data_IF_440792919617
#
_entry.id   IF_440792919617
#
_cell.length_a   1.000
_cell.length_b   1.000
_cell.length_c   1.000
_cell.angle_alpha   90.00
_cell.angle_beta   90.00
_cell.angle_gamma   90.00
#
_symmetry.space_group_name_H-M   'P 1'
#
loop_
_entity.id
_entity.type
_entity.pdbx_description
1 polymer ?
#
# COMPACT_ATOMS: atom_id res chain seq x y z
N UNK A 1 7.84 -21.74 -3.51
CA UNK A 1 7.32 -21.19 -3.01
C UNK A 1 8.34 -19.76 -2.96
N UNK A 2 7.88 -18.29 -2.90
CA UNK A 2 8.41 -16.68 -3.19
C UNK A 2 8.94 -17.10 -1.96
N UNK A 3 10.22 -16.48 -1.70
CA UNK A 3 10.70 -16.00 -0.14
C UNK A 3 10.74 -14.60 -0.18
N UNK A 4 10.74 -14.16 0.96
CA UNK A 4 10.44 -12.83 1.56
C UNK A 4 11.82 -12.27 1.81
N UNK A 5 11.65 -11.22 1.11
CA UNK A 5 13.01 -10.12 0.81
C UNK A 5 13.42 -9.27 2.13
N UNK A 6 14.41 -8.74 2.71
CA UNK A 6 14.46 -8.07 3.75
C UNK A 6 14.62 -6.77 3.21
N UNK A 7 14.51 -6.05 4.04
CA UNK A 7 14.49 -4.97 3.55
C UNK A 7 15.88 -4.04 4.42
N UNK A 8 16.49 -3.51 4.02
CA UNK A 8 17.68 -3.07 4.05
C UNK A 8 17.10 -1.74 4.74
N UNK A 9 17.42 -1.65 6.07
CA UNK A 9 16.88 -0.36 6.54
C UNK A 9 17.66 0.88 6.62
N UNK A 10 19.21 0.83 5.87
CA UNK A 10 19.99 1.90 5.43
C UNK A 10 19.41 2.67 4.59
N UNK A 11 19.04 4.11 4.36
CA UNK A 11 18.71 4.78 3.51
C UNK A 11 19.45 4.80 2.22
N UNK A 12 19.13 4.43 1.34
CA UNK A 12 19.57 4.33 -0.06
C UNK A 12 20.61 5.43 -0.18
N UNK A 13 21.56 5.20 -1.18
CA UNK A 13 22.60 6.34 -1.14
C UNK A 13 22.67 7.74 -2.58
N UNK A 14 21.47 6.99 -3.48
CA UNK A 14 21.04 7.56 -4.76
C UNK A 14 20.02 8.59 -4.27
N UNK A 15 20.63 9.66 -4.32
CA UNK A 15 19.12 10.22 -4.17
C UNK A 15 18.04 10.89 -5.38
N UNK A 16 18.20 10.57 -6.59
CA UNK A 16 17.95 10.77 -7.90
C UNK A 16 17.51 9.34 -8.46
N UNK A 17 17.06 8.28 -7.99
CA UNK A 17 16.96 7.14 -8.54
C UNK A 17 15.56 7.14 -9.61
N UNK A 18 15.77 6.50 -10.91
CA UNK A 18 15.05 6.49 -11.69
C UNK A 18 13.29 5.46 -11.75
N UNK A 19 14.07 4.21 -10.81
CA UNK A 19 12.59 3.33 -10.51
C UNK A 19 12.86 3.41 -8.72
N UNK A 20 11.99 2.77 -8.25
CA UNK A 20 11.76 2.49 -6.82
C UNK A 20 11.03 1.11 -6.28
N UNK A 21 10.97 0.38 -5.59
CA UNK A 21 10.04 0.11 -4.91
C UNK A 21 8.49 0.30 -4.52
N UNK A 22 7.59 0.89 -5.38
CA UNK A 22 6.35 1.16 -4.33
C UNK A 22 5.70 0.07 -4.13
N UNK A 23 5.81 0.01 -2.58
CA UNK A 23 5.04 -0.65 -0.98
C UNK A 23 4.05 -0.64 -0.76
N UNK A 24 3.04 -1.64 -1.57
CA UNK A 24 1.32 -0.88 -1.22
C UNK A 24 1.48 -2.18 0.37
N UNK A 25 0.76 -1.39 1.38
CA UNK A 25 -0.22 -2.37 2.05
C UNK A 25 -1.43 -2.34 2.35
N UNK A 26 -1.74 -1.94 1.22
CA UNK A 26 -3.36 -1.55 0.97
C UNK A 26 -4.01 -2.52 0.00
N UNK A 27 -4.92 -2.18 -0.65
CA UNK A 27 -5.52 -2.68 -1.98
C UNK A 27 -4.42 -2.91 -3.06
N UNK A 28 -3.59 -1.61 -3.07
CA UNK A 28 -2.74 -2.12 -4.42
C UNK A 28 -1.81 -2.78 -4.31
N UNK A 29 -1.88 -3.79 -3.49
CA UNK A 29 -1.04 -5.25 -3.59
C UNK A 29 -1.56 -6.17 -4.15
N UNK A 30 -2.92 -6.00 -4.18
CA UNK A 30 -3.63 -6.15 -5.89
C UNK A 30 -3.06 -6.15 -7.01
N UNK A 31 -2.86 -7.15 -8.03
CA UNK A 31 -2.37 -6.44 -9.43
C UNK A 31 -3.09 -5.99 -10.16
N UNK A 32 -4.48 -6.23 -10.06
CA UNK A 32 -5.64 -6.00 -10.88
C UNK A 32 -5.64 -4.45 -10.44
N UNK A 33 -6.24 -4.31 -9.45
CA UNK A 33 -6.56 -2.89 -8.14
C UNK A 33 -5.20 -2.34 -8.92
N UNK A 34 -3.70 -2.35 -8.42
CA UNK A 34 -2.96 -1.77 -9.12
C UNK A 34 -3.04 -1.41 -10.31
N UNK A 35 -3.09 -2.02 -11.81
CA UNK A 35 -3.33 -1.85 -12.71
C UNK A 35 -4.72 -1.06 -13.09
N UNK A 36 -5.85 -0.87 -12.24
CA UNK A 36 -6.33 0.81 -12.58
C UNK A 36 -5.75 1.63 -12.25
N UNK A 37 -4.76 1.56 -11.39
CA UNK A 37 -4.30 3.02 -11.59
C UNK A 37 -2.76 3.46 -12.34
N UNK A 38 -2.20 1.97 -13.15
CA UNK A 38 -0.85 2.22 -13.69
C UNK A 38 -1.91 2.56 -15.33
N UNK A 39 -2.48 1.52 -15.83
CA UNK A 39 -3.64 1.60 -17.11
C UNK A 39 -4.36 2.60 -17.28
N UNK A 40 -5.21 2.76 -16.30
CA UNK A 40 -6.45 3.73 -16.21
C UNK A 40 -7.26 2.53 -16.67
N UNK A 41 -8.78 3.64 -16.70
CA UNK A 41 -9.91 2.91 -17.45
C UNK A 41 -10.85 2.06 -15.51
N UNK A 42 -12.04 1.56 -15.90
CA UNK A 42 -13.16 1.35 -15.12
C UNK A 42 -13.07 -0.02 -14.72
N UNK A 43 -12.90 -0.19 -13.21
CA UNK A 43 -12.40 -1.68 -12.99
C UNK A 43 -14.34 -2.05 -13.29
N UNK A 44 -14.15 -3.57 -13.50
CA UNK A 44 -16.15 -4.01 -13.49
C UNK A 44 -16.34 -3.67 -12.18
N UNK A 45 -17.61 -3.17 -12.15
CA UNK A 45 -18.63 -2.57 -11.29
C UNK A 45 -18.28 -1.92 -10.48
N UNK A 46 -16.68 -0.76 -10.59
CA UNK A 46 -16.50 0.19 -10.18
C UNK A 46 -16.86 1.43 -10.51
N UNK A 47 -17.80 2.55 -9.42
CA UNK A 47 -18.23 3.57 -9.97
C UNK A 47 -17.06 4.78 -10.47
N UNK A 48 -16.10 4.45 -10.20
CA UNK A 48 -14.77 5.16 -10.48
C UNK A 48 -13.64 4.98 -11.68
N UNK A 49 -13.48 5.92 -12.58
CA UNK A 49 -12.57 6.23 -13.77
C UNK A 49 -11.52 6.31 -13.48
N UNK A 50 -9.93 5.74 -13.88
CA UNK A 50 -8.78 5.59 -13.41
C UNK A 50 -8.48 6.25 -14.35
N UNK A 51 -7.25 7.64 -14.32
CA UNK A 51 -6.77 8.31 -15.46
C UNK A 51 -5.55 7.61 -16.01
N UNK A 52 -5.20 6.34 -14.78
CA UNK A 52 -4.26 5.83 -15.18
C UNK A 52 -2.43 6.92 -15.10
N UNK A 53 -1.33 6.18 -15.38
CA UNK A 53 0.33 6.56 -15.45
C UNK A 53 0.31 7.06 -16.82
N UNK A 54 1.36 7.86 -16.22
CA UNK A 54 1.57 8.44 -18.06
C UNK A 54 2.44 7.66 -18.85
N UNK A 55 3.04 6.76 -18.22
CA UNK A 55 3.73 5.22 -18.65
C UNK A 55 2.71 4.20 -17.65
N UNK A 56 2.14 3.28 -18.59
CA UNK A 56 1.29 2.46 -18.33
C UNK A 56 1.70 1.41 -18.59
N UNK A 57 2.70 0.96 -18.85
CA UNK A 57 3.31 -0.49 -18.36
C UNK A 57 3.57 -0.64 -17.06
N UNK A 58 3.30 -2.41 -17.12
CA UNK A 58 2.84 -2.48 -16.00
C UNK A 58 4.32 -3.30 -14.95
N UNK A 59 4.32 -3.33 -13.12
CA UNK A 59 5.54 -3.71 -13.43
C UNK A 59 6.80 -4.71 -13.04
N UNK A 60 7.60 -4.25 -13.63
CA UNK A 60 8.58 -5.69 -14.28
C UNK A 60 8.51 -6.93 -13.04
N UNK A 61 8.55 -6.29 -12.00
CA UNK A 61 8.80 -7.52 -10.54
C UNK A 61 7.57 -6.51 -9.57
N UNK A 62 6.96 -8.02 -8.81
CA UNK A 62 6.51 -7.42 -7.64
C UNK A 62 6.92 -8.55 -6.30
N UNK A 63 7.60 -7.94 -5.93
CA UNK A 63 7.85 -9.21 -4.28
C UNK A 63 7.22 -8.74 -3.09
N UNK A 64 7.08 -9.94 -2.27
CA UNK A 64 6.65 -9.81 -0.81
C UNK A 64 7.54 -9.37 0.26
N UNK A 65 7.32 -8.34 0.81
CA UNK A 65 8.22 -7.45 1.78
C UNK A 65 7.35 -7.36 3.23
N UNK A 66 8.31 -7.24 4.28
CA UNK A 66 7.44 -6.60 5.66
C UNK A 66 8.07 -5.68 6.03
N UNK A 67 7.65 -4.47 6.20
CA UNK A 67 8.15 -3.69 6.75
C UNK A 67 7.49 -3.51 7.89
N UNK A 68 8.30 -2.63 9.03
CA UNK A 68 8.47 -2.28 10.39
C UNK A 68 7.79 -1.12 10.56
N UNK A 69 6.22 -1.20 11.87
CA UNK A 69 5.38 0.04 12.00
C UNK A 69 4.07 -1.30 12.14
N UNK A 70 2.86 -0.24 11.88
CA UNK A 70 1.71 -0.85 12.12
C UNK A 70 1.00 -0.08 10.81
N UNK A 71 -0.09 -1.20 10.37
CA UNK A 71 -1.22 -0.94 9.81
C UNK A 71 -2.31 -1.09 10.42
N UNK A 72 -3.39 0.24 9.71
CA UNK A 72 -4.53 0.15 10.77
C UNK A 72 -5.24 1.18 9.72
N UNK A 73 -6.67 0.60 9.85
CA UNK A 73 -8.05 1.65 8.66
C UNK A 73 -8.40 2.39 9.66
N UNK A 74 -8.56 3.65 9.05
CA UNK A 74 -9.15 4.72 9.44
C UNK A 74 -10.03 5.44 8.12
N UNK A 75 -10.62 6.63 8.51
CA UNK A 75 -11.69 7.18 7.74
C UNK A 75 -12.12 6.61 6.82
N UNK A 76 -13.25 6.94 6.42
CA UNK A 76 -14.29 6.68 5.16
C UNK A 76 -13.93 7.04 3.97
N UNK A 77 -13.52 5.57 3.40
CA UNK A 77 -13.23 5.13 1.90
C UNK A 77 -14.43 5.40 1.10
N UNK A 78 -14.90 6.26 0.22
CA UNK A 78 -16.05 6.49 -0.91
C UNK A 78 -15.97 5.57 -1.72
N UNK A 79 -15.26 4.45 -2.08
CA UNK A 79 -14.91 3.64 -2.94
C UNK A 79 -14.81 2.18 -2.46
N UNK A 80 -15.07 2.52 -0.79
CA UNK A 80 -15.14 0.76 -0.26
C UNK A 80 -16.14 0.88 0.47
N UNK A 81 -16.77 1.79 1.25
CA UNK A 81 -17.65 1.82 2.50
C UNK A 81 -17.65 1.43 3.59
N UNK A 82 -16.29 2.09 4.02
CA UNK A 82 -15.68 1.71 5.10
C UNK A 82 -14.02 1.98 5.28
N UNK A 83 -13.46 1.89 6.72
CA UNK A 83 -12.21 2.05 7.24
C UNK A 83 -11.34 1.38 5.46
N UNK A 84 -10.20 2.59 5.78
CA UNK A 84 -9.06 2.30 4.79
C UNK A 84 -7.81 2.55 5.39
N UNK A 85 -6.54 1.26 4.67
CA UNK A 85 -6.07 1.05 5.21
C UNK A 85 -4.64 2.54 5.34
N UNK A 86 -4.17 2.68 6.28
CA UNK A 86 -2.78 3.77 6.54
C UNK A 86 -1.72 3.09 7.28
N UNK A 87 -0.50 3.35 7.19
CA UNK A 87 0.58 3.17 7.69
C UNK A 87 1.50 4.17 8.69
N UNK A 88 1.36 3.55 9.85
CA UNK A 88 2.60 4.24 10.96
C UNK A 88 3.91 3.67 10.98
N UNK A 89 4.80 4.04 10.65
CA UNK A 89 6.16 3.82 10.35
C UNK A 89 7.00 3.70 11.39
N UNK A 90 6.41 4.66 12.63
CA UNK A 90 6.62 4.66 14.25
C UNK A 90 6.20 3.64 14.85
N UNK A 91 5.48 3.52 14.67
CA UNK A 91 4.98 2.22 15.72
C UNK A 91 6.08 1.05 15.23
N UNK A 92 5.61 0.33 16.46
CA UNK A 92 6.08 -1.10 17.00
C UNK A 92 5.33 -2.73 15.98
N UNK A 93 6.01 -3.23 15.44
CA UNK A 93 5.40 -4.27 15.37
C UNK A 93 5.98 -4.76 12.84
N UNK A 94 5.22 -5.20 12.24
CA UNK A 94 5.36 -5.76 11.64
C UNK A 94 4.54 -5.06 10.66
N UNK A 95 4.04 -4.90 9.23
CA UNK A 95 3.08 -4.65 7.95
C UNK A 95 3.52 -5.39 6.94
N UNK A 96 2.65 -6.19 7.36
CA UNK A 96 2.92 -7.45 5.45
C UNK A 96 2.64 -6.86 4.18
N UNK A 97 3.15 -6.21 3.10
CA UNK A 97 2.67 -5.83 2.33
C UNK A 97 3.62 -6.33 1.00
N UNK A 98 3.54 -5.67 -0.38
CA UNK A 98 3.73 -5.67 -1.28
C UNK A 98 4.49 -4.92 -1.68
N UNK A 99 6.03 -4.99 -2.77
CA UNK A 99 6.67 -3.94 -3.21
C UNK A 99 6.47 -4.12 -5.17
N UNK A 100 6.34 -3.23 -5.58
CA UNK A 100 6.34 -3.07 -7.13
C UNK A 100 7.29 -2.09 -7.75
N UNK A 101 8.55 -3.04 -8.68
CA UNK A 101 9.19 -1.83 -8.88
C UNK A 101 8.45 -0.92 -10.42
N UNK A 102 8.51 0.41 -9.65
CA UNK A 102 7.98 0.71 -11.09
C UNK A 102 8.68 2.10 -11.06
N UNK A 103 8.33 3.22 -11.78
CA UNK A 103 9.72 4.67 -12.25
C UNK A 103 8.97 5.46 -11.02
N UNK A 104 9.95 6.19 -11.39
CA UNK A 104 9.74 7.41 -10.21
C UNK A 104 8.63 8.02 -10.20
N UNK A 105 8.20 8.57 -12.04
CA UNK A 105 7.05 8.75 -12.75
C UNK A 105 5.55 7.84 -12.68
N UNK A 106 6.05 6.77 -12.41
CA UNK A 106 4.59 5.64 -12.40
C UNK A 106 4.06 6.07 -10.57
N UNK A 107 5.90 6.26 -9.90
CA UNK A 107 5.11 6.39 -8.13
C UNK A 107 4.24 7.52 -7.91
N UNK A 108 4.55 8.96 -8.81
CA UNK A 108 3.88 9.79 -8.45
C UNK A 108 2.56 10.02 -8.90
N UNK A 109 2.35 9.29 -10.15
CA UNK A 109 1.71 9.39 -11.06
C UNK A 109 0.71 8.13 -9.85
N UNK A 110 0.76 7.29 -9.01
CA UNK A 110 -0.35 6.40 -7.93
C UNK A 110 -0.80 7.77 -6.99
N UNK A 111 0.30 8.45 -6.40
CA UNK A 111 0.32 9.09 -5.41
C UNK A 111 -0.60 10.25 -5.84
N UNK A 112 -0.54 10.97 -6.65
CA UNK A 112 -1.18 11.99 -7.07
C UNK A 112 -2.94 11.13 -7.31
N UNK A 113 -2.95 9.93 -7.90
CA UNK A 113 -4.31 9.33 -8.07
C UNK A 113 -5.44 8.90 -6.25
N UNK A 114 -4.43 8.37 -5.92
CA UNK A 114 -4.51 8.22 -4.39
C UNK A 114 -4.91 9.47 -3.56
N UNK A 115 -4.58 10.62 -3.61
CA UNK A 115 -5.26 12.20 -3.47
C UNK A 115 -6.40 13.05 -4.35
N UNK A 116 -6.69 11.57 -5.40
CA UNK A 116 -7.78 12.37 -6.39
C UNK A 116 -7.32 13.66 -7.34
N UNK A 117 -6.55 13.31 -7.09
CA UNK A 117 -5.39 14.60 -8.37
C UNK A 117 -5.46 13.91 -9.80
N UNK A 118 -5.25 14.63 -10.74
CA UNK A 118 -4.37 14.36 -12.09
C UNK A 118 -3.11 13.91 -11.96
N UNK A 119 -2.75 12.58 -12.85
CA UNK A 119 -1.44 12.49 -12.65
C UNK A 119 -0.85 13.51 -13.53
N UNK A 120 0.90 14.00 -13.74
CA UNK A 120 1.33 14.50 -14.46
C UNK A 120 2.28 15.59 -14.11
N UNK A 121 2.22 15.71 -12.60
CA UNK A 121 3.69 16.65 -11.84
C UNK A 121 5.00 15.09 -11.19
N UNK A 122 5.53 15.49 -11.11
CA UNK A 122 6.86 14.25 -10.75
C UNK A 122 7.01 15.35 -9.01
N UNK A 123 7.01 13.74 -8.32
CA UNK A 123 7.04 14.19 -6.87
C UNK A 123 8.50 14.50 -6.39
N UNK A 124 8.98 15.37 -5.85
CA UNK A 124 10.57 15.69 -4.97
C UNK A 124 10.80 14.62 -3.93
N UNK A 125 11.20 13.91 -4.12
CA UNK A 125 11.57 12.72 -3.29
C UNK A 125 13.20 12.42 -2.04
N UNK A 126 13.76 14.11 -2.46
CA UNK A 126 15.27 14.01 -1.66
C UNK A 126 14.79 13.87 -0.30
N UNK A 127 14.16 14.77 0.25
CA UNK A 127 13.88 14.50 1.42
C UNK A 127 13.54 13.23 1.96
N UNK A 128 12.71 12.44 1.63
CA UNK A 128 11.91 10.88 1.82
C UNK A 128 13.28 10.40 2.18
N UNK A 129 14.32 10.68 0.83
CA UNK A 129 15.58 9.74 0.62
C UNK A 129 16.53 10.04 1.36
N UNK A 130 16.64 11.42 1.83
CA UNK A 130 17.41 11.59 2.94
C UNK A 130 17.19 11.40 4.46
N UNK A 131 15.93 11.72 4.64
CA UNK A 131 15.25 11.75 6.08
C UNK A 131 14.73 10.52 6.59
N UNK A 132 14.26 9.64 5.60
CA UNK A 132 13.71 8.60 6.07
C UNK A 132 12.10 9.15 5.64
N UNK A 133 11.68 10.13 5.55
CA UNK A 133 10.15 10.96 5.28
C UNK A 133 9.73 12.12 4.97
N UNK A 134 8.93 12.56 4.50
CA UNK A 134 8.77 13.73 3.52
C UNK A 134 7.42 13.91 4.08
N UNK A 135 6.86 15.20 4.32
CA UNK A 135 5.39 15.43 4.01
C UNK A 135 4.93 16.66 2.78
N UNK A 136 4.51 16.11 2.33
CA UNK A 136 4.17 16.97 0.80
C UNK A 136 3.03 18.10 0.73
N UNK A 137 2.15 18.10 1.99
CA UNK A 137 0.74 18.15 1.87
C UNK A 137 0.37 17.74 2.95
N UNK A 138 -0.89 18.47 3.08
CA UNK A 138 -2.56 18.26 4.39
C UNK A 138 -3.11 17.30 4.30
N UNK A 139 -3.28 16.06 3.32
CA UNK A 139 -4.01 15.51 2.81
C UNK A 139 -3.77 14.08 3.32
N UNK A 140 -4.53 13.24 3.21
CA UNK A 140 -4.44 11.45 3.61
C UNK A 140 -3.42 10.83 3.15
N UNK A 141 -2.65 11.01 1.43
CA UNK A 141 -1.32 9.75 1.53
C UNK A 141 -0.34 10.97 1.05
N UNK A 142 -0.29 11.86 1.84
CA UNK A 142 0.97 13.30 1.24
C UNK A 142 1.81 13.02 2.04
N UNK A 143 2.25 12.09 3.15
CA UNK A 143 3.95 11.70 3.44
C UNK A 143 3.82 10.40 2.94
N UNK A 144 5.23 10.60 2.01
CA UNK A 144 6.45 9.92 1.81
C UNK A 144 6.69 9.66 2.82
N UNK A 145 7.24 7.88 3.05
CA UNK A 145 7.90 7.65 3.76
C UNK A 145 8.80 6.57 2.78
N UNK A 146 10.66 6.34 3.27
CA UNK A 146 11.44 5.50 2.66
C UNK A 146 11.87 4.73 4.07
N UNK A 147 11.10 3.39 3.21
CA UNK A 147 11.71 2.13 4.80
C UNK A 147 13.44 1.76 4.53
N UNK A 148 13.79 2.32 3.31
CA UNK A 148 15.60 1.89 3.29
C UNK A 148 15.07 1.17 2.01
N UNK A 149 15.84 -0.04 1.63
CA UNK A 149 16.57 0.03 0.19
C UNK A 149 16.21 -1.78 -0.15
N UNK A 150 15.90 -2.23 -1.45
CA UNK A 150 16.18 -3.86 -1.57
C UNK A 150 16.57 -3.64 -3.22
N UNK A 151 18.07 -4.13 -2.69
CA UNK A 151 18.47 -4.55 -4.09
C UNK A 151 19.00 -3.49 -4.59
N UNK A 152 19.57 -2.46 -3.63
CA UNK A 152 19.91 -1.17 -3.99
C UNK A 152 18.69 0.06 -4.42
N UNK A 153 17.73 -0.27 -4.39
CA UNK A 153 16.55 0.42 -4.88
C UNK A 153 15.79 0.80 -3.55
N UNK A 154 15.42 2.03 -3.63
CA UNK A 154 14.72 2.84 -2.42
C UNK A 154 12.89 1.92 -2.76
N UNK A 155 13.25 1.37 -1.02
CA UNK A 155 11.57 1.10 -0.29
C UNK A 155 10.86 1.90 -0.71
N UNK A 156 9.69 2.75 -1.40
CA UNK A 156 9.11 3.49 -1.13
C UNK A 156 7.36 3.61 -0.87
N UNK A 157 6.62 4.15 0.17
CA UNK A 157 5.46 4.07 0.20
C UNK A 157 4.98 5.32 0.48
N UNK A 158 3.59 5.52 0.68
CA UNK A 158 3.12 7.10 1.13
C UNK A 158 1.83 6.71 2.02
N UNK A 159 1.74 7.82 3.10
CA UNK A 159 0.38 7.31 4.09
C UNK A 159 0.35 9.03 4.76
N UNK A 160 -0.73 8.94 5.72
CA UNK A 160 -0.84 9.88 6.43
C UNK A 160 -0.42 10.44 7.30
N UNK A 161 -0.02 12.12 7.46
CA UNK A 161 0.96 12.63 8.16
C UNK A 161 0.59 12.56 9.44
N UNK A 162 -0.25 12.03 10.08
CA UNK A 162 -0.73 11.45 11.98
C UNK A 162 -0.34 10.23 12.29
N UNK A 163 -0.04 9.96 13.52
CA UNK A 163 0.15 9.09 14.11
C UNK A 163 -1.09 7.73 13.84
N UNK A 164 -1.21 6.35 14.21
CA UNK A 164 -2.20 5.62 14.11
C UNK A 164 -3.16 6.54 15.40
N UNK A 165 -2.77 6.98 16.83
CA UNK A 165 -2.98 7.14 18.28
C UNK A 165 -3.69 8.44 17.65
N UNK A 166 -3.84 9.46 16.73
CA UNK A 166 -4.31 10.53 16.49
C UNK A 166 -5.83 10.78 15.51
N UNK A 167 -5.94 9.47 15.76
CA UNK A 167 -6.58 9.40 14.45
C UNK A 167 -7.97 8.33 15.03
N UNK A 168 -9.81 8.57 15.03
CA UNK A 168 -10.30 7.10 15.15
C UNK A 168 -10.02 6.42 14.17
N UNK A 169 -10.33 4.84 14.45
CA UNK A 169 -10.57 3.69 13.79
C UNK A 169 -11.60 3.28 13.55
N UNK A 170 -11.71 2.83 12.11
CA UNK A 170 -12.73 2.81 11.61
C UNK A 170 -12.72 1.19 10.89
N UNK A 171 -13.82 0.36 11.12
CA UNK A 171 -13.86 -0.92 10.64
C UNK A 171 -13.55 -0.61 8.98
N UNK A 172 -12.90 -1.92 7.94
CA UNK A 172 -13.12 -1.66 7.17
C UNK A 172 -14.14 -2.57 6.37
N UNK A 173 -14.76 -2.20 5.43
CA UNK A 173 -15.47 -2.97 4.77
C UNK A 173 -15.40 -4.89 4.08
N UNK A 174 -16.35 -5.35 4.17
CA UNK A 174 -16.12 -6.60 3.68
C UNK A 174 -15.12 -6.95 2.01
N UNK A 175 -15.76 -5.92 1.01
CA UNK A 175 -14.99 -5.87 -0.22
C UNK A 175 -13.57 -5.36 0.12
N UNK A 176 -12.92 -4.24 0.63
CA UNK A 176 -11.69 -4.05 1.08
C UNK A 176 -11.13 -5.08 1.71
N UNK A 177 -11.57 -5.32 2.70
CA UNK A 177 -10.99 -6.75 3.11
C UNK A 177 -10.28 -7.46 2.60
N UNK A 178 -11.51 -8.19 1.18
CA UNK A 178 -11.46 -9.18 0.53
C UNK A 178 -10.28 -9.04 -0.40
N UNK A 179 -9.92 -7.76 -1.13
CA UNK A 179 -9.09 -7.24 -1.62
C UNK A 179 -7.81 -7.00 -1.50
N UNK A 180 -7.72 -6.53 -0.22
CA UNK A 180 -6.27 -6.76 0.43
C UNK A 180 -5.76 -7.34 0.52
N UNK A 181 -7.00 -8.72 1.34
CA UNK A 181 -5.97 -9.91 1.52
C UNK A 181 -5.82 -10.61 0.70
N UNK A 182 -6.24 -10.67 -0.35
CA UNK A 182 -6.18 -11.39 -1.74
C UNK A 182 -5.13 -10.42 -2.63
N UNK A 183 -4.56 -9.30 -2.00
CA UNK A 183 -3.42 -9.12 -2.99
C UNK A 183 -2.26 -9.70 -2.18
N UNK A 184 -2.36 -10.06 -0.22
CA UNK A 184 -1.16 -10.75 0.30
C UNK A 184 -1.38 -12.00 -0.43
N UNK A 185 -1.91 -13.12 -0.04
CA UNK A 185 -2.09 -14.32 -0.40
C UNK A 185 -1.56 -14.27 -2.06
N UNK A 186 -2.15 -13.48 -3.35
CA UNK A 186 -1.20 -13.63 -4.31
C UNK A 186 0.50 -13.65 -4.31
N UNK A 187 0.83 -12.59 -3.60
CA UNK A 187 2.37 -12.59 -3.20
C UNK A 187 2.95 -13.96 -3.03
N UNK A 188 2.40 -15.15 -2.49
CA UNK A 188 2.49 -16.27 -2.50
C UNK A 188 3.56 -17.11 -1.37
N UNK A 189 3.93 -16.15 -0.36
CA UNK A 189 4.79 -16.41 1.14
C UNK A 189 3.39 -16.60 2.32
N UNK A 190 2.69 -16.15 2.17
CA UNK A 190 1.66 -16.23 3.44
C UNK A 190 0.38 -17.01 3.12
N UNK A 191 -0.58 -18.00 4.07
CA UNK A 191 -1.55 -18.30 3.73
C UNK A 191 -2.15 -17.86 4.01
N UNK A 192 -3.65 -18.75 4.02
CA UNK A 192 -5.15 -17.83 4.15
C UNK A 192 -5.25 -17.75 5.90
N UNK A 193 -4.50 -18.67 6.88
CA UNK A 193 -4.31 -18.28 8.17
C UNK A 193 -3.57 -17.14 8.45
N UNK A 194 -2.20 -17.33 8.40
CA UNK A 194 -1.44 -15.85 8.52
C UNK A 194 -2.28 -14.60 7.95
N UNK A 195 -2.34 -14.55 6.82
CA UNK A 195 -3.34 -13.74 6.26
C UNK A 195 -4.48 -13.15 7.17
N UNK A 196 -5.58 -14.07 7.54
CA UNK A 196 -6.34 -13.65 7.90
C UNK A 196 -6.52 -13.28 9.86
N UNK A 197 -5.33 -13.85 9.86
CA UNK A 197 -4.88 -13.25 11.53
C UNK A 197 -4.37 -11.80 11.66
N UNK A 198 -3.49 -12.05 10.38
CA UNK A 198 -2.61 -10.58 10.69
C UNK A 198 -3.34 -9.55 10.38
N UNK A 199 -4.61 -9.75 9.18
CA UNK A 199 -5.96 -8.43 9.35
C UNK A 199 -6.78 -8.26 10.02
N UNK A 200 -7.05 -9.19 10.76
CA UNK A 200 -7.52 -9.36 12.03
C UNK A 200 -7.55 -8.72 13.18
N UNK A 201 -6.37 -8.76 13.24
CA UNK A 201 -5.75 -8.28 14.28
C UNK A 201 -5.09 -7.00 13.92
N UNK A 202 -5.05 -6.09 12.71
CA UNK A 202 -5.09 -4.78 12.89
C UNK A 202 -5.80 -3.49 13.37
N UNK A 203 -5.35 -3.16 13.64
CA UNK A 203 -6.16 -1.58 14.36
C UNK A 203 -7.08 -0.97 13.15
N UNK A 204 -8.41 -1.04 13.94
CA UNK A 204 -9.64 -0.88 13.05
C UNK A 204 -10.46 -2.06 12.76
N UNK A 205 -9.47 -2.92 12.39
CA UNK A 205 -10.48 -4.40 11.93
C UNK A 205 -10.86 -4.91 13.90
N UNK A 206 -9.64 -5.18 14.30
CA UNK A 206 -9.61 -5.62 15.73
C UNK A 206 -11.13 -5.42 16.31
N UNK A 207 -11.60 -6.65 16.90
CA UNK A 207 -13.25 -6.48 17.16
C UNK A 207 -14.11 -6.49 16.27
N UNK A 208 -14.00 -6.37 14.66
CA UNK A 208 -15.05 -6.36 14.33
C UNK A 208 -14.87 -7.11 12.98
N UNK A 209 -13.67 -7.74 12.90
CA UNK A 209 -13.38 -8.97 12.05
C UNK A 209 -12.76 -10.10 12.53
N UNK A 210 -12.86 -11.38 12.99
CA UNK A 210 -12.86 -12.40 13.06
C UNK A 210 -11.80 -12.90 12.37
N UNK A 211 -10.73 -14.37 12.79
CA UNK A 211 -9.79 -14.77 11.54
C UNK A 211 -10.47 -15.70 10.50
N UNK A 212 -11.52 -16.16 10.95
CA UNK A 212 -12.32 -17.15 10.44
C UNK A 212 -13.40 -16.53 9.41
N UNK A 213 -14.11 -15.22 9.92
CA UNK A 213 -14.78 -14.61 9.10
C UNK A 213 -14.00 -13.70 7.73
N UNK A 214 -12.55 -13.72 8.03
CA UNK A 214 -11.65 -13.17 6.67
C UNK A 214 -11.74 -14.35 5.90
N UNK A 215 -11.34 -15.65 6.43
CA UNK A 215 -10.65 -16.55 5.55
C UNK A 215 -11.75 -17.45 4.73
N UNK A 216 -13.14 -17.23 5.48
CA UNK A 216 -14.30 -17.69 4.63
C UNK A 216 -14.69 -16.40 3.67
N UNK A 217 -14.29 -15.23 3.87
CA UNK A 217 -14.50 -14.06 2.77
C UNK A 217 -13.55 -14.97 1.51
N UNK A 218 -12.10 -14.97 2.02
CA UNK A 218 -11.33 -15.47 1.15
C UNK A 218 -11.98 -16.69 0.15
N UNK A 219 -12.49 -17.65 1.04
CA UNK A 219 -12.95 -18.48 0.28
C UNK A 219 -14.27 -18.41 -0.34
N UNK A 220 -15.39 -17.85 -0.21
CA UNK A 220 -16.19 -17.37 -1.00
C UNK A 220 -16.19 -16.71 -2.58
N UNK A 221 -14.75 -16.52 -3.04
CA UNK A 221 -14.68 -16.32 -4.01
C UNK A 221 -13.40 -16.81 -4.98
N UNK A 222 -13.33 -18.11 -4.60
CA UNK A 222 -12.28 -18.83 -5.09
C UNK A 222 -13.06 -19.58 -6.51
#
# INVERSE_FOLDING_TARGET
MKALRSIDSTLPRNRRPTRVWYTSYGSNMHLDRLAAYIKGGQPPGAAREYPGCRDRAMPTRSIPVELTGAMYFATESPVWGGGRAFYDPHASGRVLARAHLVTVQQFADIAAQEMYRAPGTDLDLVDALTQGRAVLGEGRYETLVCAGQVDEMPVLTFTAPWSMADVEWVPPSSAYVRFLAAGLLSAGVWDVEAVASYVAACPGANGHWSEKGIADLLSEGA
#
